data_IF_565151559979
#
_entry.id   IF_565151559979
#
_cell.length_a   1.000
_cell.length_b   1.000
_cell.length_c   1.000
_cell.angle_alpha   90.00
_cell.angle_beta   90.00
_cell.angle_gamma   90.00
#
_symmetry.space_group_name_H-M   'P 1'
#
loop_
_entity.id
_entity.type
_entity.pdbx_description
1 polymer ?
#
# COMPACT_ATOMS: atom_id res chain seq x y z
N UNK A 1 -19.33 -17.16 -16.76
CA UNK A 1 -19.00 -15.58 -16.30
C UNK A 1 -17.36 -16.05 -15.88
N UNK A 2 -16.67 -14.93 -17.01
CA UNK A 2 -15.40 -14.98 -16.23
C UNK A 2 -15.04 -13.63 -15.95
N UNK A 3 -14.34 -13.70 -14.70
CA UNK A 3 -14.37 -12.70 -13.61
C UNK A 3 -12.98 -12.30 -13.82
N UNK A 4 -13.00 -11.73 -14.79
CA UNK A 4 -11.72 -10.67 -15.50
C UNK A 4 -11.31 -9.94 -14.47
N UNK A 5 -10.55 -9.99 -13.15
CA UNK A 5 -9.80 -9.79 -12.01
C UNK A 5 -8.83 -8.55 -12.59
N UNK A 6 -9.50 -7.20 -12.91
CA UNK A 6 -8.28 -6.38 -13.37
C UNK A 6 -7.32 -6.46 -12.38
N UNK A 7 -5.75 -6.11 -13.85
CA UNK A 7 -5.03 -6.20 -12.61
C UNK A 7 -4.62 -5.10 -11.71
N UNK A 8 -5.75 -3.55 -11.70
CA UNK A 8 -6.06 -2.82 -10.17
C UNK A 8 -6.72 -3.44 -9.68
N UNK A 9 -7.52 -4.22 -9.50
CA UNK A 9 -8.46 -5.21 -8.25
C UNK A 9 -7.34 -6.13 -7.43
N UNK A 10 -6.68 -6.37 -7.69
CA UNK A 10 -5.39 -7.36 -7.15
C UNK A 10 -4.33 -6.57 -6.61
N UNK A 11 -4.25 -5.32 -6.85
CA UNK A 11 -3.48 -4.44 -6.71
C UNK A 11 -3.95 -3.44 -5.56
N UNK A 12 -5.33 -3.58 -5.37
CA UNK A 12 -6.30 -2.69 -4.60
C UNK A 12 -6.17 -3.51 -2.99
N UNK A 13 -6.59 -4.98 -3.72
CA UNK A 13 -6.26 -5.85 -2.57
C UNK A 13 -5.00 -6.16 -1.44
N UNK A 14 -3.66 -5.83 -2.82
CA UNK A 14 -2.72 -6.19 -1.64
C UNK A 14 -2.37 -5.23 -1.18
N UNK A 15 -2.77 -3.71 -1.09
CA UNK A 15 -2.98 -2.42 -0.79
C UNK A 15 -3.37 -2.13 0.65
N UNK A 16 -4.77 -3.18 0.71
CA UNK A 16 -5.42 -3.27 1.67
C UNK A 16 -4.59 -4.20 2.67
N UNK A 17 -4.34 -4.75 2.22
CA UNK A 17 -3.98 -6.19 2.96
C UNK A 17 -2.27 -5.77 3.76
N UNK A 18 -1.60 -4.56 2.57
CA UNK A 18 -0.72 -4.09 3.88
C UNK A 18 -0.71 -2.89 4.80
N UNK A 19 -1.94 -1.77 4.87
CA UNK A 19 -2.26 -1.09 4.96
C UNK A 19 -3.22 -1.48 6.38
N UNK A 20 -3.55 -3.03 6.12
CA UNK A 20 -3.71 -3.51 7.46
C UNK A 20 -2.51 -4.19 8.35
N UNK A 21 -1.62 -4.59 7.79
CA UNK A 21 -0.66 -4.88 8.27
C UNK A 21 0.02 -3.46 9.08
N UNK A 22 0.05 -2.46 8.74
CA UNK A 22 0.64 -1.36 9.13
C UNK A 22 0.25 -1.08 10.52
N UNK A 23 -1.20 -1.08 10.10
CA UNK A 23 -2.28 -0.82 11.40
C UNK A 23 -1.73 -1.77 12.97
N UNK A 24 -1.90 -2.88 12.35
CA UNK A 24 -1.59 -4.13 13.16
C UNK A 24 -0.16 -4.05 13.83
N UNK A 25 0.82 -3.97 13.36
CA UNK A 25 2.33 -3.52 13.22
C UNK A 25 2.34 -2.32 14.39
N UNK A 26 1.45 -1.39 13.74
CA UNK A 26 1.61 -0.04 14.71
C UNK A 26 1.28 0.05 16.21
N UNK A 27 -0.28 -0.79 15.97
CA UNK A 27 -0.59 -1.29 17.65
C UNK A 27 0.41 -1.97 18.54
N UNK A 28 1.19 -3.41 18.27
CA UNK A 28 2.06 -3.91 18.58
C UNK A 28 3.39 -3.39 19.19
N UNK A 29 3.95 -2.26 18.35
CA UNK A 29 5.25 -1.94 18.29
C UNK A 29 5.36 -1.35 20.52
N UNK A 30 3.70 -0.54 21.24
CA UNK A 30 3.75 0.33 21.74
C UNK A 30 4.21 -0.80 23.18
N UNK A 31 3.92 -2.25 22.42
CA UNK A 31 4.53 -3.34 23.56
C UNK A 31 5.70 -4.04 23.57
N UNK A 32 6.44 -3.83 22.48
CA UNK A 32 7.82 -3.93 22.05
C UNK A 32 8.30 -3.95 22.68
N UNK A 33 9.58 -3.93 23.33
CA UNK A 33 11.26 -3.72 23.88
C UNK A 33 12.06 -2.86 22.68
N UNK A 34 12.90 -2.34 23.29
CA UNK A 34 13.46 -1.28 22.26
C UNK A 34 14.15 -1.53 20.81
N UNK A 35 14.56 -2.86 21.14
CA UNK A 35 14.70 -3.72 20.21
C UNK A 35 14.11 -4.45 18.97
N UNK A 36 13.05 -4.57 19.29
CA UNK A 36 12.13 -5.32 18.48
C UNK A 36 11.21 -3.88 17.73
N UNK A 37 10.80 -3.09 19.41
CA UNK A 37 10.27 -1.70 17.94
C UNK A 37 10.69 -1.08 16.68
N UNK A 38 12.33 -0.85 16.66
CA UNK A 38 13.03 -0.63 15.97
C UNK A 38 13.37 -1.68 14.68
N UNK A 39 12.90 -2.97 14.88
CA UNK A 39 12.80 -4.06 13.92
C UNK A 39 11.36 -3.90 13.37
N UNK A 40 10.21 -3.55 14.32
CA UNK A 40 9.07 -3.10 13.54
C UNK A 40 8.77 -2.16 12.97
N UNK A 41 9.59 -0.83 12.95
CA UNK A 41 9.80 0.56 12.20
C UNK A 41 10.25 0.29 11.44
N UNK A 42 11.30 -0.21 11.20
CA UNK A 42 12.24 -0.89 9.87
C UNK A 42 10.96 -1.77 8.93
N UNK A 43 9.97 -2.51 9.30
CA UNK A 43 9.36 -3.63 8.80
C UNK A 43 8.22 -2.61 8.44
N UNK A 44 7.49 -1.11 9.36
CA UNK A 44 6.59 -0.40 8.53
C UNK A 44 6.82 0.65 7.47
N UNK A 45 8.10 0.92 7.45
CA UNK A 45 9.00 1.55 6.53
C UNK A 45 9.02 0.54 4.99
N UNK A 46 9.17 -0.52 5.61
CA UNK A 46 9.36 -1.36 4.07
C UNK A 46 7.96 -1.68 3.64
N UNK A 47 7.00 -1.67 4.49
CA UNK A 47 5.02 -2.13 4.05
C UNK A 47 4.67 -0.78 3.47
N UNK A 48 5.17 0.41 4.19
CA UNK A 48 4.81 1.68 3.64
C UNK A 48 5.22 2.21 2.09
N UNK A 49 6.47 1.51 1.94
CA UNK A 49 7.26 1.74 0.26
C UNK A 49 6.29 1.05 -0.33
N UNK A 50 5.58 -0.33 -0.31
CA UNK A 50 5.38 -1.39 -1.04
C UNK A 50 3.84 -0.47 -1.50
N UNK A 51 3.14 0.06 -0.62
CA UNK A 51 1.58 0.66 -0.43
C UNK A 51 2.00 1.82 -1.33
N UNK A 52 3.28 3.16 -1.06
CA UNK A 52 3.83 3.55 -2.48
C UNK A 52 4.04 3.07 -3.65
N UNK A 53 4.40 2.03 -3.74
CA UNK A 53 4.46 1.52 -5.26
C UNK A 53 3.38 0.91 -5.82
N UNK A 54 2.51 0.17 -5.34
CA UNK A 54 1.37 -0.05 -5.59
C UNK A 54 0.57 1.19 -6.33
N UNK A 55 0.46 2.67 -5.07
CA UNK A 55 -0.45 4.01 -5.61
C UNK A 55 0.13 3.94 -6.43
N UNK A 56 1.35 4.29 -6.89
CA UNK A 56 2.06 4.63 -8.35
C UNK A 56 1.82 3.60 -9.15
N UNK A 57 1.54 2.26 -9.21
CA UNK A 57 1.26 1.63 -9.96
C UNK A 57 -0.40 1.81 -10.78
N UNK A 58 -0.94 2.50 -10.03
CA UNK A 58 -2.72 2.46 -9.75
C UNK A 58 -2.70 3.35 -10.70
N UNK A 59 -2.00 4.37 -9.80
CA UNK A 59 -1.97 6.07 -10.43
C UNK A 59 -1.58 5.71 -12.32
N UNK A 60 -0.70 5.23 -12.57
CA UNK A 60 -0.56 4.83 -13.80
C UNK A 60 -1.32 4.51 -14.71
N UNK A 61 -1.95 2.84 -14.40
CA UNK A 61 -2.81 2.02 -14.59
C UNK A 61 -4.04 3.18 -15.05
N UNK A 62 -4.69 4.31 -14.46
CA UNK A 62 -5.31 5.28 -14.64
C UNK A 62 -4.85 6.22 -16.25
N UNK A 63 -4.05 5.98 -16.47
CA UNK A 63 -3.32 7.16 -17.49
C UNK A 63 -2.71 8.02 -16.78
N UNK A 64 -2.12 9.06 -17.72
CA UNK A 64 -1.99 10.75 -17.58
C UNK A 64 -3.70 11.46 -17.34
N UNK A 65 -4.18 11.62 -15.99
CA UNK A 65 -5.72 12.87 -16.59
C UNK A 65 -5.16 13.55 -17.67
N UNK A 66 -5.67 13.43 -18.39
CA UNK A 66 -6.20 14.06 -19.73
C UNK A 66 -7.06 15.28 -18.92
N UNK A 67 -5.86 16.29 -18.65
CA UNK A 67 -6.52 17.81 -18.71
C UNK A 67 -7.36 18.11 -19.74
N UNK A 68 -9.10 17.77 -19.61
CA UNK A 68 -9.15 18.06 -20.55
C UNK A 68 -9.88 19.63 -19.95
N UNK A 69 -9.27 20.58 -20.42
CA UNK A 69 -9.53 21.94 -20.24
C UNK A 69 -8.41 22.35 -19.64
N UNK A 70 -7.79 23.31 -21.35
CA UNK A 70 -7.06 24.76 -20.99
C UNK A 70 -7.41 25.04 -22.44
N UNK A 71 -8.29 25.71 -22.80
CA UNK A 71 -9.13 26.44 -24.12
C UNK A 71 -8.18 27.43 -24.14
#
# INVERSE_FOLDING_TARGET
>A
MEATTTPSSDLLRARAAHMDNLQRLRHQIYSLNAKDAARAEATMANLMQQVYAIDEQLGAAKGPRKVWGAA
#
